data_IF_883548026180
#
_entry.id   IF_883548026180
#
_cell.length_a   1.000
_cell.length_b   1.000
_cell.length_c   1.000
_cell.angle_alpha   90.00
_cell.angle_beta   90.00
_cell.angle_gamma   90.00
#
_symmetry.space_group_name_H-M   'P 1'
#
loop_
_entity.id
_entity.type
_entity.pdbx_description
1 polymer ?
#
# COMPACT_ATOMS: atom_id res chain seq x y z
N UNK A 1 -4.40 -9.64 -7.40
CA UNK A 1 -4.94 -8.52 -6.84
C UNK A 1 -3.80 -7.60 -6.41
N UNK A 2 -2.94 -8.02 -5.26
CA UNK A 2 -2.08 -7.24 -4.84
C UNK A 2 -0.77 -6.77 -5.56
N UNK A 3 -0.14 -7.65 -6.32
CA UNK A 3 0.56 -7.67 -7.70
C UNK A 3 0.07 -6.55 -8.32
N UNK A 4 -1.30 -5.83 -9.01
CA UNK A 4 -1.95 -5.25 -10.21
C UNK A 4 -2.12 -3.40 -9.05
N UNK A 5 -2.32 -3.79 -8.06
CA UNK A 5 -2.05 -2.32 -7.37
C UNK A 5 -0.27 -1.85 -7.28
N UNK A 6 0.65 -3.15 -7.11
CA UNK A 6 1.77 -2.48 -7.04
C UNK A 6 2.37 -1.71 -8.45
N UNK A 7 1.59 -3.19 -9.51
CA UNK A 7 2.07 -1.88 -10.94
C UNK A 7 1.33 -0.93 -11.44
N UNK A 8 0.09 -0.77 -10.91
CA UNK A 8 -0.62 1.01 -10.51
C UNK A 8 0.20 1.72 -9.97
N UNK A 9 0.85 1.64 -9.01
CA UNK A 9 1.66 2.36 -8.28
C UNK A 9 2.68 2.69 -9.18
N UNK A 10 3.47 1.64 -9.20
CA UNK A 10 4.51 1.80 -10.56
C UNK A 10 4.58 2.72 -11.84
N UNK A 11 3.10 2.46 -12.19
CA UNK A 11 2.46 3.58 -13.29
C UNK A 11 2.59 5.01 -12.70
N UNK A 12 2.15 5.22 -11.49
CA UNK A 12 1.58 6.36 -11.16
C UNK A 12 2.79 6.74 -10.75
N UNK A 13 3.72 6.68 -10.58
CA UNK A 13 5.52 6.39 -10.14
C UNK A 13 5.89 7.29 -11.36
N UNK A 14 6.12 6.68 -12.51
CA UNK A 14 6.31 7.13 -13.95
C UNK A 14 5.66 8.34 -14.52
N UNK A 15 4.97 8.49 -14.26
CA UNK A 15 4.30 9.88 -14.13
C UNK A 15 4.67 11.03 -13.64
N UNK A 16 4.79 10.97 -11.77
CA UNK A 16 4.65 11.94 -11.23
C UNK A 16 5.76 11.28 -10.17
N UNK A 17 7.10 11.42 -10.48
CA UNK A 17 7.73 10.65 -9.38
C UNK A 17 7.84 11.30 -7.91
N UNK A 18 7.78 12.49 -7.87
CA UNK A 18 8.22 13.43 -6.61
C UNK A 18 6.70 13.32 -5.57
N UNK A 19 6.03 13.22 -5.89
CA UNK A 19 4.69 12.77 -5.36
C UNK A 19 4.36 11.07 -4.35
N UNK A 20 5.24 10.62 -5.14
CA UNK A 20 5.54 8.75 -4.62
C UNK A 20 4.95 8.45 -3.42
N UNK A 21 5.75 9.31 -2.36
CA UNK A 21 5.77 9.20 -0.56
C UNK A 21 4.60 9.71 -0.31
N UNK A 22 3.44 10.60 -1.01
CA UNK A 22 2.20 10.97 -0.65
C UNK A 22 1.27 9.61 -1.36
N UNK A 23 1.46 9.37 -2.04
CA UNK A 23 0.94 8.47 -2.81
C UNK A 23 -0.30 7.21 -2.26
N UNK A 24 -0.85 7.05 -2.18
CA UNK A 24 -1.55 5.67 -1.40
C UNK A 24 -2.97 5.35 -2.25
N UNK A 25 -3.12 4.32 -2.89
CA UNK A 25 -3.70 3.56 -3.76
C UNK A 25 -4.88 2.71 -2.48
N UNK A 26 -6.05 2.65 -3.06
CA UNK A 26 -7.02 1.84 -2.48
C UNK A 26 -7.43 0.91 -3.58
N UNK A 27 -7.84 -0.75 -2.98
CA UNK A 27 -8.12 -1.37 -3.87
C UNK A 27 -9.39 -2.41 -2.94
N UNK A 28 -10.04 -2.96 -3.60
CA UNK A 28 -11.15 -4.09 -2.87
C UNK A 28 -10.95 -4.94 -3.22
N UNK A 29 -11.15 -5.87 -2.71
CA UNK A 29 -11.28 -7.42 -2.69
C UNK A 29 -12.90 -7.82 -2.39
N UNK A 30 -13.02 -8.55 -3.33
CA UNK A 30 -15.05 -8.76 -3.39
C UNK A 30 -14.53 -10.67 -3.18
N UNK A 31 -14.34 -11.39 -2.03
CA UNK A 31 -14.59 -12.93 -2.75
C UNK A 31 -15.48 -13.43 -1.83
N UNK A 32 -16.96 -14.07 -2.87
CA UNK A 32 -17.62 -14.33 -1.89
C UNK A 32 -18.75 -13.11 -0.95
N UNK A 33 -19.30 -13.37 -0.02
CA UNK A 33 -19.74 -12.45 0.91
C UNK A 33 -18.75 -11.51 1.50
N UNK A 34 -17.56 -12.09 1.05
CA UNK A 34 -16.10 -10.68 2.04
C UNK A 34 -15.45 -9.86 1.08
N UNK A 35 -15.96 -8.69 2.04
CA UNK A 35 -15.60 -7.23 1.42
C UNK A 35 -14.47 -6.93 2.16
N UNK A 36 -12.77 -6.74 1.29
CA UNK A 36 -11.92 -6.51 2.04
C UNK A 36 -11.45 -5.34 1.25
N UNK A 37 -10.96 -3.95 1.78
CA UNK A 37 -10.15 -3.10 1.65
C UNK A 37 -8.41 -3.29 1.76
N UNK A 38 -7.92 -3.19 0.82
CA UNK A 38 -6.38 -3.10 0.34
C UNK A 38 -6.11 -1.72 0.35
N UNK A 39 -5.11 -1.47 1.06
CA UNK A 39 -4.46 -0.07 0.91
C UNK A 39 -2.62 -0.08 0.50
N UNK A 40 -2.36 0.39 -0.35
CA UNK A 40 -0.77 0.55 -0.79
C UNK A 40 -0.62 1.73 -0.57
N UNK A 41 0.54 1.63 -0.26
CA UNK A 41 1.36 2.95 -0.31
C UNK A 41 2.57 2.90 -0.27
N UNK A 42 3.51 3.78 -0.30
CA UNK A 42 5.34 4.05 -0.54
C UNK A 42 6.16 4.99 0.39
N UNK A 43 5.73 4.99 1.42
CA UNK A 43 6.45 5.53 2.29
C UNK A 43 7.94 6.18 2.42
N UNK A 44 8.73 5.17 1.93
CA UNK A 44 10.14 5.47 1.90
C UNK A 44 10.38 5.58 0.20
N UNK A 45 9.76 5.28 -0.93
CA UNK A 45 9.78 5.91 -2.12
C UNK A 45 10.17 4.15 -2.72
N UNK A 46 10.77 3.16 -2.02
CA UNK A 46 11.60 2.27 -2.95
C UNK A 46 10.72 0.97 -2.50
N UNK A 47 9.98 1.02 -1.08
CA UNK A 47 9.23 0.13 -0.32
C UNK A 47 7.75 0.31 -0.81
N UNK A 48 7.08 -0.48 -1.31
CA UNK A 48 5.22 -0.85 -1.53
C UNK A 48 4.85 -1.38 -0.19
N UNK A 49 4.26 -0.97 0.70
CA UNK A 49 3.48 -1.47 1.82
C UNK A 49 1.88 -1.81 1.44
N UNK A 50 1.27 -2.90 1.55
CA UNK A 50 0.34 -2.98 1.67
C UNK A 50 -0.42 -3.77 2.74
N UNK A 51 -1.47 -3.29 3.54
CA UNK A 51 -1.84 -3.69 4.55
C UNK A 51 -3.55 -3.82 3.70
N UNK A 52 -3.87 -4.79 4.61
CA UNK A 52 -5.32 -5.30 4.73
C UNK A 52 -6.11 -4.31 5.80
N UNK A 53 -7.16 -4.33 5.88
CA UNK A 53 -7.89 -3.40 6.56
C UNK A 53 -9.01 -4.99 6.40
N UNK A 54 -9.79 -4.45 7.88
CA UNK A 54 -11.02 -5.11 8.61
C UNK A 54 -11.96 -5.69 7.38
N UNK A 55 -12.14 -6.91 7.25
CA UNK A 55 -13.23 -7.78 6.25
C UNK A 55 -14.15 -6.99 6.79
N UNK A 56 -15.51 -7.12 5.93
CA UNK A 56 -16.64 -6.19 6.16
C UNK A 56 -17.24 -7.49 5.12
N UNK A 57 -18.46 -8.51 5.93
CA UNK A 57 -19.35 -9.12 5.35
C UNK A 57 -20.31 -8.36 4.64
N UNK A 58 -21.07 -8.87 3.27
CA UNK A 58 -21.52 -8.73 2.74
C UNK A 58 -23.16 -9.25 3.37
N UNK A 59 -24.11 -8.65 3.45
CA UNK A 59 -25.41 -8.95 3.95
C UNK A 59 -25.67 -10.23 2.90
N UNK A 60 -26.26 -11.05 3.73
CA UNK A 60 -26.87 -12.61 2.90
C UNK A 60 -28.68 -12.64 2.43
N UNK A 61 -28.93 -11.90 4.00
CA UNK A 61 -30.44 -12.25 3.83
C UNK A 61 -30.80 -10.15 3.94
N UNK A 62 -31.99 -10.19 3.21
CA UNK A 62 -32.67 -9.01 3.60
C UNK A 62 -32.81 -8.22 4.68
N UNK A 63 -32.75 -9.14 6.02
CA UNK A 63 -32.82 -8.23 7.09
C UNK A 63 -31.86 -7.86 7.67
N UNK A 64 -30.74 -8.44 7.13
CA UNK A 64 -28.77 -7.53 7.46
C UNK A 64 -28.54 -6.75 7.05
N UNK A 65 -29.32 -6.35 5.22
CA UNK A 65 -29.00 -5.05 5.05
C UNK A 65 -28.83 -3.99 5.73
N UNK A 66 -29.89 -3.57 6.22
CA UNK A 66 -30.22 -2.34 7.52
C UNK A 66 -28.67 -2.15 8.31
N UNK A 67 -28.40 -3.27 8.92
CA UNK A 67 -27.18 -3.11 9.80
C UNK A 67 -25.70 -3.09 8.81
N UNK A 68 -25.76 -3.89 7.71
CA UNK A 68 -24.28 -4.41 7.22
C UNK A 68 -24.37 -3.34 6.18
N UNK A 69 -24.94 -2.63 5.50
CA UNK A 69 -25.54 -1.35 4.59
C UNK A 69 -24.12 -0.05 4.54
N UNK A 70 -24.48 0.42 6.44
CA UNK A 70 -23.74 1.65 6.45
C UNK A 70 -22.47 1.51 6.78
N UNK A 71 -21.68 0.65 7.41
CA UNK A 71 -19.96 0.39 7.23
C UNK A 71 -19.37 0.08 6.53
N UNK A 72 -20.05 -0.92 5.20
CA UNK A 72 -20.08 -0.60 3.49
C UNK A 72 -19.88 0.29 3.18
N UNK A 73 -20.82 1.22 3.32
CA UNK A 73 -20.95 2.44 2.65
C UNK A 73 -20.19 3.57 3.16
N UNK A 74 -19.82 3.41 4.29
CA UNK A 74 -18.34 4.42 5.11
C UNK A 74 -17.44 3.96 5.04
N UNK A 75 -17.70 2.53 4.46
CA UNK A 75 -15.83 2.14 3.89
C UNK A 75 -15.56 2.56 2.67
N UNK A 76 -16.45 2.40 1.56
CA UNK A 76 -16.26 3.01 0.44
C UNK A 76 -16.31 4.82 -0.13
N UNK A 77 -16.59 5.17 0.68
CA UNK A 77 -16.86 6.54 0.86
C UNK A 77 -15.64 7.31 1.54
N UNK A 78 -14.79 6.49 2.35
CA UNK A 78 -13.61 7.03 2.92
C UNK A 78 -12.27 6.55 1.71
N UNK A 79 -12.73 5.05 1.09
CA UNK A 79 -11.96 4.99 0.07
C UNK A 79 -12.03 5.55 -0.58
N UNK A 80 -12.93 6.55 -1.51
CA UNK A 80 -13.09 7.33 -2.73
C UNK A 80 -12.56 8.55 -1.91
N UNK A 81 -12.97 8.92 -0.67
CA UNK A 81 -12.31 10.43 -0.88
C UNK A 81 -10.57 10.29 -0.83
N UNK A 82 -10.30 8.99 -0.54
CA UNK A 82 -8.71 8.78 -0.76
C UNK A 82 -8.64 8.51 -2.23
N UNK A 83 -8.76 7.89 -3.11
CA UNK A 83 -8.59 8.06 -4.51
C UNK A 83 -8.73 9.27 -4.93
N UNK A 84 -9.60 10.19 -4.23
CA UNK A 84 -9.99 11.99 -4.56
C UNK A 84 -8.77 12.48 -4.77
N UNK A 85 -8.00 12.34 -3.33
CA UNK A 85 -6.91 13.13 -3.08
C UNK A 85 -5.86 12.71 -3.83
N UNK A 86 -5.61 11.25 -4.05
CA UNK A 86 -4.81 10.67 -5.24
C UNK A 86 -4.76 11.36 -6.19
N UNK A 87 -5.73 11.32 -6.92
CA UNK A 87 -5.88 12.22 -7.91
C UNK A 87 -5.46 13.11 -8.15
N UNK A 88 -5.56 14.17 -7.32
CA UNK A 88 -5.21 15.47 -6.92
C UNK A 88 -3.88 15.67 -7.38
N UNK A 89 -3.33 14.56 -6.43
CA UNK A 89 -1.42 14.61 -6.39
C UNK A 89 -0.71 14.02 -7.40
N UNK A 90 -1.87 13.45 -8.51
CA UNK A 90 -1.17 13.40 -9.62
C UNK A 90 -1.15 14.40 -10.74
N UNK A 91 -2.34 14.98 -10.74
CA UNK A 91 -2.89 15.90 -11.61
C UNK A 91 -1.78 17.33 -11.21
N UNK A 92 -1.29 17.77 -10.21
CA UNK A 92 -0.49 19.16 -9.39
C UNK A 92 0.83 18.57 -10.83
N UNK A 93 0.85 19.50 -11.61
CA UNK A 93 2.41 19.61 -12.46
C UNK A 93 2.85 19.78 -11.20
N UNK A 94 4.32 19.04 -11.59
CA UNK A 94 5.58 19.58 -10.82
C UNK A 94 5.75 20.62 -11.99
N UNK A 95 6.09 22.00 -11.69
CA UNK A 95 7.02 23.17 -12.44
C UNK A 95 8.22 22.51 -12.65
N UNK A 96 8.27 22.44 -14.21
CA UNK A 96 9.59 21.84 -14.90
C UNK A 96 10.66 22.60 -14.60
N UNK A 97 11.44 23.17 -13.82
CA UNK A 97 12.45 23.76 -13.66
C UNK A 97 13.56 22.58 -14.54
N UNK A 98 13.83 22.98 -15.84
CA UNK A 98 14.37 22.41 -16.96
C UNK A 98 16.08 22.69 -16.07
N UNK A 99 16.70 22.03 -15.95
CA UNK A 99 18.22 21.55 -15.51
C UNK A 99 18.22 19.80 -15.58
N UNK A 100 18.89 19.94 -17.30
CA UNK A 100 19.02 18.59 -17.58
C UNK A 100 19.99 18.27 -16.76
N UNK A 101 19.45 16.89 -16.11
CA UNK A 101 20.17 15.74 -15.12
C UNK A 101 19.47 14.52 -15.21
N UNK A 102 19.47 13.87 -16.52
CA UNK A 102 18.56 11.82 -15.98
C UNK A 102 19.15 11.81 -14.83
N UNK A 103 18.71 11.96 -13.41
CA UNK A 103 18.54 11.19 -12.78
C UNK A 103 17.33 11.18 -11.63
N UNK A 104 17.03 9.75 -12.26
CA UNK A 104 15.90 8.96 -11.71
C UNK A 104 16.91 9.21 -9.97
N UNK A 105 16.45 9.87 -9.41
CA UNK A 105 16.66 9.78 -8.09
C UNK A 105 16.78 8.17 -7.21
N UNK A 106 17.64 7.21 -7.49
CA UNK A 106 17.68 6.33 -6.86
C UNK A 106 17.82 6.09 -5.30
N UNK A 107 16.30 5.86 -5.12
CA UNK A 107 16.49 5.78 -3.74
C UNK A 107 17.25 4.76 -3.06
N UNK A 108 18.22 4.89 -2.34
CA UNK A 108 19.35 4.49 -1.53
C UNK A 108 18.70 3.36 -0.59
N UNK A 109 18.42 2.00 -0.46
CA UNK A 109 17.99 1.36 0.38
C UNK A 109 18.60 1.86 2.01
N UNK A 110 17.49 1.78 2.73
CA UNK A 110 17.54 2.59 3.85
C UNK A 110 17.77 1.48 4.99
N UNK A 111 17.78 0.25 4.83
CA UNK A 111 17.70 -0.89 5.69
C UNK A 111 19.17 -0.95 6.14
N UNK A 112 19.71 -0.48 7.02
CA UNK A 112 20.55 -0.88 8.06
C UNK A 112 20.32 -2.15 8.51
N UNK A 113 20.79 -3.49 8.39
CA UNK A 113 20.27 -4.67 8.91
C UNK A 113 21.48 -4.40 9.95
N UNK A 114 20.82 -3.55 11.40
CA UNK A 114 22.07 -3.78 12.54
C UNK A 114 22.33 -5.52 12.75
N UNK A 115 23.47 -5.65 12.58
CA UNK A 115 24.02 -7.59 12.68
C UNK A 115 23.42 -8.35 13.31
N UNK A 116 22.54 -8.89 13.06
CA UNK A 116 21.80 -10.00 13.83
C UNK A 116 23.20 -10.95 14.87
N UNK A 117 23.35 -10.94 15.88
CA UNK A 117 24.33 -11.20 16.58
C UNK A 117 24.45 -12.63 16.71
N UNK A 118 25.05 -13.95 16.02
CA UNK A 118 24.61 -15.17 15.37
C UNK A 118 24.80 -15.56 17.01
N UNK A 119 23.71 -15.94 17.04
CA UNK A 119 23.70 -17.21 18.60
C UNK A 119 24.58 -18.09 18.48
N UNK A 120 25.68 -18.71 19.05
CA UNK A 120 26.68 -19.48 19.18
C UNK A 120 25.28 -20.42 19.68
N UNK A 121 25.70 -21.44 18.96
CA UNK A 121 24.58 -23.37 19.26
C UNK A 121 26.08 -23.31 20.14
N UNK A 122 25.39 -23.72 21.18
CA UNK A 122 26.38 -24.65 22.50
C UNK A 122 26.61 -26.08 21.62
N UNK A 123 27.56 -26.84 21.44
CA UNK A 123 28.25 -28.02 21.18
C UNK A 123 28.33 -28.87 22.59
N UNK A 124 27.15 -29.43 22.84
CA UNK A 124 27.01 -29.98 24.23
C UNK A 124 28.17 -31.27 23.27
N UNK A 125 29.45 -31.76 24.15
CA UNK A 125 30.50 -32.98 24.07
C UNK A 125 29.74 -33.70 25.16
N UNK A 126 29.14 -35.08 24.65
CA UNK A 126 29.19 -35.74 25.82
C UNK A 126 29.93 -37.08 25.28
N UNK A 127 31.03 -37.05 26.06
CA UNK A 127 31.70 -38.13 26.71
C UNK A 127 32.41 -37.90 27.85
N UNK A 128 31.77 -39.11 28.61
CA UNK A 128 32.50 -40.23 29.41
C UNK A 128 31.06 -41.15 30.05
#
# INVERSE_FOLDING_TARGET
>A
MTKVLKDMIYSLYQKSPDSLRELALVGFLLFDTSFTIVLCDSPAGYVCRINRKRTIDLPEEADDICNALLPILTAVYKSRVMMEGTNKLVKQKPVDIDVDLEQCKTILPSFTGEGCKRKRRSSDSIEQ
#
